data_IF_676111248650
#
_entry.id   IF_676111248650
#
_cell.length_a   1.000
_cell.length_b   1.000
_cell.length_c   1.000
_cell.angle_alpha   90.00
_cell.angle_beta   90.00
_cell.angle_gamma   90.00
#
_symmetry.space_group_name_H-M   'P 1'
#
loop_
_entity.id
_entity.type
_entity.pdbx_description
1 polymer ?
#
# COMPACT_ATOMS: atom_id res chain seq x y z
N UNK A 1 -10.86 -8.09 -2.86
CA UNK A 1 -9.78 -9.05 -2.08
C UNK A 1 -9.62 -10.02 -2.50
N UNK A 2 -9.10 -10.18 -3.95
CA UNK A 2 -7.92 -11.28 -4.28
C UNK A 2 -7.08 -12.00 -3.15
N UNK A 3 -6.86 -12.84 -4.04
CA UNK A 3 -5.97 -13.91 -2.91
C UNK A 3 -4.79 -13.27 -2.41
N UNK A 4 -3.95 -12.40 -3.06
CA UNK A 4 -2.98 -11.52 -3.16
C UNK A 4 -3.02 -10.07 -2.67
N UNK A 5 -4.18 -9.79 -2.26
CA UNK A 5 -4.71 -8.38 -1.38
C UNK A 5 -4.69 -8.16 -0.28
N UNK A 6 -3.90 -7.46 0.53
CA UNK A 6 -3.52 -7.21 1.92
C UNK A 6 -5.10 -5.38 2.25
N UNK A 7 -5.60 -5.64 2.73
CA UNK A 7 -6.03 -4.37 3.93
C UNK A 7 -5.25 -4.43 5.06
N UNK A 8 -4.90 -2.99 5.32
CA UNK A 8 -4.70 -2.85 7.49
C UNK A 8 -5.48 -1.53 7.39
N UNK A 9 -6.16 -1.34 8.27
CA UNK A 9 -7.33 -0.35 8.83
C UNK A 9 -6.42 0.24 10.30
N UNK A 10 -5.72 1.16 10.18
CA UNK A 10 -5.53 2.38 11.28
C UNK A 10 -6.54 3.25 11.99
N UNK A 11 -7.00 3.04 12.91
CA UNK A 11 -7.49 3.79 14.04
C UNK A 11 -7.17 4.42 15.05
N UNK A 12 -7.00 5.64 15.18
CA UNK A 12 -7.05 6.85 15.75
C UNK A 12 -5.57 6.82 15.75
N UNK A 13 -4.73 6.96 14.46
CA UNK A 13 -3.24 7.50 13.70
C UNK A 13 -4.26 8.81 12.94
N UNK A 14 -3.05 9.88 13.21
CA UNK A 14 -2.98 11.06 12.87
C UNK A 14 -2.59 10.74 11.17
N UNK A 15 -2.59 11.35 9.55
CA UNK A 15 -1.92 11.60 8.72
C UNK A 15 -0.71 11.13 8.66
N UNK A 16 0.13 11.68 9.58
CA UNK A 16 1.35 11.89 9.37
C UNK A 16 2.09 10.37 10.36
N UNK A 17 1.40 10.30 11.46
CA UNK A 17 1.18 8.32 11.66
C UNK A 17 1.05 7.15 10.37
N UNK A 18 -0.34 7.47 9.77
CA UNK A 18 -0.45 6.76 8.18
C UNK A 18 0.46 6.74 7.60
N UNK A 19 1.65 7.54 6.91
CA UNK A 19 2.18 7.96 6.38
C UNK A 19 3.52 7.51 6.56
N UNK A 20 4.03 7.66 7.63
CA UNK A 20 5.49 7.03 8.27
C UNK A 20 4.98 5.25 7.84
N UNK A 21 4.00 4.52 8.49
CA UNK A 21 3.41 3.43 8.46
C UNK A 21 3.94 2.92 7.16
N UNK A 22 3.32 3.60 6.45
CA UNK A 22 3.48 3.20 4.56
C UNK A 22 4.83 3.19 4.22
N UNK A 23 5.36 4.08 4.76
CA UNK A 23 6.90 4.39 4.11
C UNK A 23 7.61 3.18 4.74
N UNK A 24 7.48 2.38 5.86
CA UNK A 24 8.13 1.58 6.98
C UNK A 24 7.75 0.42 6.47
N UNK A 25 6.51 0.10 5.50
CA UNK A 25 5.93 -1.06 4.67
C UNK A 25 6.57 -1.02 3.37
N UNK A 26 6.92 -0.07 2.90
CA UNK A 26 7.28 -0.02 1.55
C UNK A 26 9.03 -0.62 1.98
N UNK A 27 9.83 -0.27 2.72
CA UNK A 27 11.04 -0.17 3.15
C UNK A 27 10.92 -1.99 3.64
N UNK A 28 10.26 -2.29 4.06
CA UNK A 28 10.45 -4.44 4.26
C UNK A 28 10.41 -4.82 3.75
N UNK A 29 9.30 -4.44 1.95
CA UNK A 29 8.83 -5.20 1.41
C UNK A 29 10.18 -5.24 0.53
N UNK A 30 10.76 -3.72 -0.02
CA UNK A 30 12.14 -4.15 -0.35
C UNK A 30 13.41 -4.77 0.16
N UNK A 31 13.48 -4.83 1.57
CA UNK A 31 14.25 -5.28 2.15
C UNK A 31 13.81 -6.82 2.09
N UNK A 32 12.82 -7.70 1.97
CA UNK A 32 12.24 -8.70 1.65
C UNK A 32 12.68 -9.20 0.54
N UNK A 33 12.58 -8.40 -0.56
CA UNK A 33 12.78 -8.64 -1.87
C UNK A 33 14.59 -8.94 -1.83
N UNK A 34 15.61 -8.14 -1.70
CA UNK A 34 16.98 -8.00 -1.79
C UNK A 34 17.33 -10.00 -1.35
N UNK A 35 17.40 -10.83 -0.43
CA UNK A 35 17.24 -11.90 -0.14
C UNK A 35 16.31 -12.96 -0.86
N UNK A 36 15.54 -12.62 -1.80
CA UNK A 36 14.93 -13.53 -2.31
C UNK A 36 14.93 -13.76 -3.60
N UNK A 37 15.48 -15.21 -4.07
CA UNK A 37 15.66 -15.61 -5.40
C UNK A 37 14.54 -15.39 -6.56
N UNK A 38 13.02 -14.64 -5.45
CA UNK A 38 12.00 -14.38 -6.37
C UNK A 38 11.64 -12.88 -6.01
N UNK A 39 11.09 -12.11 -7.07
CA UNK A 39 10.77 -10.48 -6.99
C UNK A 39 10.09 -9.94 -6.54
N UNK A 40 10.21 -9.61 -5.04
CA UNK A 40 8.94 -9.31 -4.49
C UNK A 40 8.57 -7.87 -4.79
N UNK A 41 7.70 -7.43 -5.06
CA UNK A 41 7.24 -6.10 -5.10
C UNK A 41 5.27 -6.21 -4.88
N UNK A 42 5.06 -4.64 -4.54
CA UNK A 42 3.55 -5.06 -3.50
C UNK A 42 3.21 -3.00 -3.72
N UNK A 43 2.27 -3.13 -4.51
CA UNK A 43 2.24 -1.54 -4.45
C UNK A 43 0.84 -0.93 -3.61
N UNK A 44 1.58 -0.39 -2.35
CA UNK A 44 0.73 -0.24 -1.08
C UNK A 44 -0.05 1.50 -2.05
N UNK A 45 -0.80 1.25 -1.53
CA UNK A 45 -2.05 2.93 -1.44
C UNK A 45 -2.35 2.81 -0.21
N UNK A 46 -2.84 3.83 0.23
CA UNK A 46 -3.47 4.56 1.71
C UNK A 46 -4.16 5.61 1.22
N UNK A 47 -5.20 5.68 1.93
CA UNK A 47 -6.01 7.14 2.26
C UNK A 47 -6.61 7.12 4.14
N UNK A 48 -6.36 8.41 4.35
CA UNK A 48 -6.49 9.05 5.50
C UNK A 48 -7.90 10.31 5.33
N UNK A 49 -8.76 9.61 5.79
CA UNK A 49 -9.68 10.84 6.15
C UNK A 49 -10.99 10.44 7.16
N UNK A 50 -11.83 10.87 7.32
CA UNK A 50 -12.57 10.87 8.60
C UNK A 50 -14.17 10.00 8.20
N UNK A 51 -14.28 9.84 6.91
CA UNK A 51 -15.30 8.98 6.50
C UNK A 51 -15.39 7.84 5.72
N UNK A 52 -15.36 6.56 6.37
CA UNK A 52 -15.15 5.44 6.34
C UNK A 52 -15.69 4.80 4.97
N UNK A 53 -16.86 4.85 4.31
CA UNK A 53 -17.00 4.40 3.23
C UNK A 53 -15.59 5.07 2.03
N UNK A 54 -15.59 6.60 2.09
CA UNK A 54 -14.88 7.59 1.27
C UNK A 54 -13.24 6.85 0.83
N UNK A 55 -12.84 6.15 1.87
CA UNK A 55 -11.70 5.65 2.41
C UNK A 55 -10.82 4.38 1.62
N UNK A 56 -12.10 3.45 1.37
CA UNK A 56 -11.65 2.39 0.84
C UNK A 56 -11.92 2.49 -0.85
N UNK A 57 -12.95 3.26 -1.41
CA UNK A 57 -12.25 3.44 -3.19
C UNK A 57 -11.02 4.16 -3.18
N UNK A 58 -10.92 5.32 -2.47
CA UNK A 58 -9.65 6.30 -2.31
C UNK A 58 -8.02 5.31 -2.37
N UNK A 59 -8.24 4.64 -1.14
CA UNK A 59 -7.24 3.89 -1.37
C UNK A 59 -7.15 2.91 -2.43
N UNK A 60 -8.06 1.87 -2.92
CA UNK A 60 -8.24 0.85 -3.91
C UNK A 60 -7.68 1.64 -5.35
N UNK A 61 -8.55 2.97 -5.54
CA UNK A 61 -7.46 3.80 -6.50
C UNK A 61 -6.20 4.06 -6.43
N UNK A 62 -6.13 4.74 -5.49
CA UNK A 62 -4.86 4.83 -5.47
C UNK A 62 -3.65 3.36 -5.67
N UNK A 63 -3.88 2.11 -5.28
CA UNK A 63 -3.21 1.19 -5.18
C UNK A 63 -2.95 1.03 -6.42
N UNK A 64 -4.37 0.92 -7.67
CA UNK A 64 -4.42 0.81 -9.22
C UNK A 64 -3.57 1.73 -9.70
N UNK A 65 -3.57 2.67 -9.76
CA UNK A 65 -2.90 3.43 -10.53
C UNK A 65 -1.36 3.07 -9.81
N UNK A 66 -1.20 2.99 -9.08
CA UNK A 66 0.62 2.61 -8.49
C UNK A 66 0.84 1.35 -9.16
N UNK A 67 0.00 0.41 -9.44
CA UNK A 67 -0.01 -1.32 -9.87
C UNK A 67 0.14 -1.01 -11.30
N UNK A 68 -0.54 0.09 -12.10
CA UNK A 68 -0.56 0.45 -13.75
C UNK A 68 1.24 0.91 -13.65
N UNK A 69 1.73 1.59 -13.31
CA UNK A 69 2.92 2.67 -12.85
C UNK A 69 4.03 1.81 -13.20
N UNK A 70 3.63 0.70 -12.16
CA UNK A 70 4.84 -0.38 -11.79
C UNK A 70 5.12 -1.33 -12.94
N UNK A 71 3.68 -1.94 -14.00
CA UNK A 71 3.61 -2.60 -14.96
C UNK A 71 4.20 -1.94 -15.83
N UNK A 72 4.32 -0.03 -16.37
CA UNK A 72 4.68 0.22 -17.03
C UNK A 72 6.21 0.54 -17.47
N UNK A 73 6.67 0.05 -16.67
CA UNK A 73 8.39 1.00 -15.52
C UNK A 73 8.61 -0.76 -16.20
N UNK A 74 8.33 -1.80 -16.20
CA UNK A 74 8.99 -3.32 -16.33
C UNK A 74 9.32 -3.61 -17.54
#
# INVERSE_FOLDING_TARGET
MGGDEFVISLFGKTCAEVKAYVQALQREIDRADRPCDIEISAAIGYAWTDDREKKLDEADKAMYEKKEKMKQKR
#
